data_IF_733670206718
#
_entry.id   IF_733670206718
#
_cell.length_a   1.000
_cell.length_b   1.000
_cell.length_c   1.000
_cell.angle_alpha   90.00
_cell.angle_beta   90.00
_cell.angle_gamma   90.00
#
_symmetry.space_group_name_H-M   'P 1'
#
loop_
_entity.id
_entity.type
_entity.pdbx_description
1 polymer ?
#
# COMPACT_ATOMS: atom_id res chain seq x y z
N UNK A 1 -4.79 -13.43 18.14
CA UNK A 1 -6.35 -13.63 18.60
C UNK A 1 -7.14 -12.28 17.82
N UNK A 2 -6.89 -10.91 17.84
CA UNK A 2 -7.62 -9.96 17.35
C UNK A 2 -7.52 -9.48 15.57
N UNK A 3 -6.93 -10.32 15.48
CA UNK A 3 -6.78 -10.74 13.67
C UNK A 3 -7.78 -11.42 13.30
N UNK A 4 -8.17 -12.80 13.87
CA UNK A 4 -9.34 -13.37 13.74
C UNK A 4 -10.69 -12.96 13.72
N UNK A 5 -10.68 -12.19 15.14
CA UNK A 5 -12.12 -11.46 15.44
C UNK A 5 -12.39 -10.31 14.79
N UNK A 6 -11.63 -9.73 14.19
CA UNK A 6 -11.69 -8.55 13.24
C UNK A 6 -12.56 -9.10 11.67
N UNK A 7 -11.90 -9.90 11.37
CA UNK A 7 -12.08 -11.16 10.18
C UNK A 7 -13.34 -11.56 10.28
N UNK A 8 -13.69 -11.56 11.04
CA UNK A 8 -15.15 -12.40 10.89
C UNK A 8 -16.26 -11.20 11.13
N UNK A 9 -16.09 -9.88 11.44
CA UNK A 9 -17.07 -8.96 10.90
C UNK A 9 -17.58 -8.53 9.63
N UNK A 10 -18.78 -8.56 9.32
CA UNK A 10 -19.26 -8.58 8.30
C UNK A 10 -18.57 -7.38 7.20
N UNK A 11 -18.47 -6.90 6.38
CA UNK A 11 -17.63 -6.51 5.45
C UNK A 11 -18.28 -4.94 5.86
N UNK A 12 -19.71 -4.66 5.42
CA UNK A 12 -19.81 -3.50 5.87
C UNK A 12 -19.39 -2.60 7.31
N UNK A 13 -18.88 -3.60 8.02
CA UNK A 13 -18.34 -2.77 9.34
C UNK A 13 -17.24 -2.73 9.02
N UNK A 14 -15.51 -3.40 8.16
CA UNK A 14 -14.59 -3.41 7.77
C UNK A 14 -14.65 -2.07 7.14
N UNK A 15 -15.85 -2.10 6.40
CA UNK A 15 -15.50 -0.50 5.17
C UNK A 15 -15.91 1.11 5.98
N UNK A 16 -16.69 0.57 7.05
CA UNK A 16 -17.12 1.38 7.53
C UNK A 16 -16.02 1.94 8.57
N UNK A 17 -15.11 1.30 9.03
CA UNK A 17 -13.90 1.07 9.92
C UNK A 17 -12.69 1.96 9.12
N UNK A 18 -13.15 1.36 7.96
CA UNK A 18 -11.56 2.20 6.70
C UNK A 18 -12.17 3.35 6.35
N UNK A 19 -13.74 3.70 5.93
CA UNK A 19 -13.61 5.23 5.68
C UNK A 19 -13.77 6.15 6.86
N UNK A 20 -13.73 5.78 8.41
CA UNK A 20 -13.23 5.92 9.28
C UNK A 20 -11.69 6.56 9.57
N UNK A 21 -11.47 5.56 9.36
CA UNK A 21 -9.83 5.89 9.11
C UNK A 21 -9.37 6.97 8.12
N UNK A 22 -9.61 6.34 6.91
CA UNK A 22 -9.67 7.72 5.81
C UNK A 22 -9.85 9.02 6.16
N UNK A 23 -11.03 9.22 7.13
CA UNK A 23 -11.36 10.33 7.28
C UNK A 23 -11.08 10.98 8.61
N UNK A 24 -10.50 10.01 9.36
CA UNK A 24 -9.45 10.80 10.76
C UNK A 24 -8.08 11.05 10.01
N UNK A 25 -7.52 10.40 9.29
CA UNK A 25 -6.28 10.44 8.35
C UNK A 25 -5.84 11.88 7.81
N UNK A 26 -7.41 12.05 6.59
CA UNK A 26 -7.21 13.28 5.88
C UNK A 26 -8.56 14.43 6.39
N UNK A 27 -9.24 14.50 6.79
CA UNK A 27 -9.97 15.43 7.64
C UNK A 27 -9.55 16.34 8.22
N UNK A 28 -8.07 15.45 8.98
CA UNK A 28 -7.03 16.76 9.51
C UNK A 28 -6.72 17.96 8.32
N UNK A 29 -5.78 17.35 7.03
CA UNK A 29 -5.68 18.50 5.98
C UNK A 29 -6.71 19.12 6.00
N UNK A 30 -7.87 18.82 5.86
CA UNK A 30 -9.04 19.93 5.48
C UNK A 30 -9.08 21.29 6.56
N UNK A 31 -8.92 21.06 7.92
CA UNK A 31 -8.73 22.07 8.66
C UNK A 31 -7.32 22.82 9.30
N UNK A 32 -6.74 22.78 8.26
CA UNK A 32 -5.20 23.13 8.39
C UNK A 32 -5.16 24.97 8.81
N UNK A 33 -5.22 25.14 9.85
CA UNK A 33 -4.63 26.60 9.75
C UNK A 33 -3.78 27.09 10.34
N UNK A 34 -2.87 28.10 10.17
CA UNK A 34 -1.63 28.16 10.17
C UNK A 34 -1.07 28.49 11.89
N UNK A 35 -2.12 28.74 12.44
CA UNK A 35 -1.91 29.16 14.30
C UNK A 35 -1.77 27.82 14.75
N UNK A 36 -2.64 26.45 14.52
CA UNK A 36 -2.53 25.23 14.91
C UNK A 36 -1.48 24.20 14.16
N UNK A 37 -0.69 24.45 13.44
CA UNK A 37 0.25 23.33 12.38
C UNK A 37 0.64 22.55 13.57
N UNK A 38 0.91 22.92 14.77
CA UNK A 38 1.55 21.66 15.59
C UNK A 38 0.76 21.23 16.63
N UNK A 39 -0.63 21.37 17.08
CA UNK A 39 -1.63 20.88 17.12
C UNK A 39 -1.81 19.69 16.47
N UNK A 40 -1.56 20.45 15.00
CA UNK A 40 -2.14 19.47 13.94
C UNK A 40 -1.02 18.12 13.58
N UNK A 41 -0.03 18.36 13.77
CA UNK A 41 1.54 18.08 13.69
C UNK A 41 0.74 16.39 15.07
N UNK A 42 1.20 17.18 16.07
CA UNK A 42 0.96 16.26 17.62
C UNK A 42 -0.07 14.82 17.08
N UNK A 43 -1.44 15.26 16.74
CA UNK A 43 -2.53 14.35 16.31
C UNK A 43 -2.40 13.58 15.30
N UNK A 44 -1.70 14.06 14.06
CA UNK A 44 -1.35 13.30 13.12
C UNK A 44 -0.36 12.12 13.54
N UNK A 45 0.67 12.40 14.03
CA UNK A 45 2.00 11.65 14.80
C UNK A 45 1.23 10.42 15.55
N UNK A 46 0.31 11.47 16.62
CA UNK A 46 -0.36 10.42 17.14
C UNK A 46 -1.02 9.22 16.51
N UNK A 47 -1.83 9.50 15.35
CA UNK A 47 -3.00 8.53 15.14
C UNK A 47 -1.93 7.78 14.08
N UNK A 48 -0.76 8.06 13.37
CA UNK A 48 -0.07 7.89 12.66
C UNK A 48 0.38 6.22 13.34
N UNK A 49 1.00 6.67 14.76
CA UNK A 49 1.38 5.82 15.97
C UNK A 49 0.46 4.71 16.21
N UNK A 50 -0.70 5.11 16.25
CA UNK A 50 -1.98 4.05 16.72
C UNK A 50 -2.36 3.34 15.54
N UNK A 51 -2.20 3.60 14.39
CA UNK A 51 -2.37 2.75 12.85
C UNK A 51 -1.29 1.87 12.88
N UNK A 52 -0.01 2.48 13.09
CA UNK A 52 1.24 1.63 12.79
C UNK A 52 1.22 0.50 14.08
N UNK A 53 0.80 0.67 15.31
CA UNK A 53 0.94 0.28 16.40
C UNK A 53 -0.12 -1.21 16.13
N UNK A 54 -1.16 -0.21 15.55
CA UNK A 54 -2.62 -1.86 15.30
C UNK A 54 -2.14 -2.49 14.21
N UNK A 55 -0.78 -2.15 13.55
CA UNK A 55 -0.92 -2.94 12.18
C UNK A 55 0.45 -3.65 12.60
N UNK A 56 0.97 -3.49 13.51
CA UNK A 56 1.93 -4.45 14.41
C UNK A 56 1.29 -5.44 14.28
N UNK A 57 0.09 -5.59 15.55
CA UNK A 57 -0.24 -6.58 15.92
C UNK A 57 -1.52 -7.38 15.34
N UNK A 58 -1.74 -6.75 14.06
CA UNK A 58 -2.35 -7.27 13.03
C UNK A 58 -1.85 -7.78 12.28
N UNK A 59 -0.44 -7.22 11.35
CA UNK A 59 0.01 -8.38 10.44
C UNK A 59 1.06 -8.91 10.76
N UNK A 60 1.44 -9.64 9.56
CA UNK A 60 2.74 -10.63 9.52
C UNK A 60 3.40 -9.74 9.86
N UNK A 61 4.93 -10.73 10.52
CA UNK A 61 5.62 -9.72 10.86
C UNK A 61 6.71 -9.27 9.67
N UNK A 62 6.78 -9.89 8.47
CA UNK A 62 7.14 -9.86 7.44
C UNK A 62 6.83 -8.73 6.69
N UNK A 63 5.45 -8.95 6.21
CA UNK A 63 4.50 -7.78 5.70
C UNK A 63 4.47 -6.12 6.74
N UNK A 64 4.77 -6.73 8.28
CA UNK A 64 5.13 -4.76 8.10
C UNK A 64 6.39 -4.33 8.59
N UNK A 65 7.08 -5.53 8.50
CA UNK A 65 8.94 -4.91 7.90
C UNK A 65 8.94 -4.67 6.15
N UNK A 66 8.16 -4.93 5.89
CA UNK A 66 8.11 -4.48 4.44
C UNK A 66 7.28 -3.11 4.14
N UNK A 67 5.92 -2.76 4.60
CA UNK A 67 5.45 -1.75 5.06
C UNK A 67 6.73 -0.54 5.70
N UNK A 68 7.51 -0.42 6.58
CA UNK A 68 8.02 -0.22 6.97
C UNK A 68 9.45 0.83 6.40
N UNK A 69 9.93 -0.35 5.77
CA UNK A 69 11.16 -0.29 4.67
C UNK A 69 10.27 0.59 3.06
N UNK A 70 9.50 0.26 3.15
CA UNK A 70 8.75 0.64 1.57
C UNK A 70 8.62 2.42 2.21
N UNK A 71 7.71 2.43 3.36
CA UNK A 71 7.74 3.92 3.90
C UNK A 71 8.55 4.52 3.98
N UNK A 72 9.48 3.86 4.53
CA UNK A 72 11.20 4.60 5.05
C UNK A 72 11.71 5.42 3.78
N UNK A 73 11.96 4.36 2.53
CA UNK A 73 12.33 4.81 1.17
C UNK A 73 11.57 5.94 0.81
N UNK A 74 10.30 5.64 0.69
CA UNK A 74 9.68 6.94 0.28
C UNK A 74 9.83 8.14 0.77
N UNK A 75 9.94 8.46 2.15
CA UNK A 75 10.14 9.30 2.96
C UNK A 75 11.40 9.80 2.93
N UNK A 76 12.31 9.25 2.43
CA UNK A 76 13.63 9.60 2.44
C UNK A 76 14.00 9.81 0.99
N UNK A 77 12.85 9.63 -0.29
CA UNK A 77 12.73 10.39 -1.07
C UNK A 77 11.79 11.55 -1.34
N UNK A 78 10.93 11.83 -0.54
CA UNK A 78 10.64 12.76 -0.86
C UNK A 78 11.11 13.74 0.01
N UNK A 79 11.87 14.07 1.10
CA UNK A 79 12.87 14.93 1.33
C UNK A 79 14.07 15.54 0.83
N UNK A 80 14.21 14.18 -0.09
CA UNK A 80 14.88 14.58 -1.24
C UNK A 80 15.08 15.61 -1.82
N UNK A 81 13.73 15.81 -2.28
CA UNK A 81 12.80 16.64 -3.16
C UNK A 81 12.00 17.83 -2.31
N UNK A 82 11.56 17.53 -1.37
CA UNK A 82 11.32 18.58 -0.61
C UNK A 82 11.96 19.87 0.33
N UNK A 83 13.07 19.17 0.63
CA UNK A 83 14.16 20.25 1.70
C UNK A 83 14.92 21.28 0.29
N UNK A 84 14.79 21.25 -0.69
CA UNK A 84 15.29 22.27 -1.78
C UNK A 84 13.83 23.31 -1.82
N UNK A 85 12.81 22.64 -1.58
CA UNK A 85 11.91 23.67 -1.60
C UNK A 85 11.11 24.34 -0.18
N UNK A 86 11.79 23.72 0.84
CA UNK A 86 11.33 24.67 1.83
C UNK A 86 12.21 25.71 2.19
N UNK A 87 13.39 25.66 1.90
CA UNK A 87 14.60 26.85 2.17
C UNK A 87 14.54 27.80 0.50
N UNK A 88 14.05 27.34 -0.37
CA UNK A 88 14.07 28.29 -1.55
C UNK A 88 12.40 29.47 -1.33
N UNK A 89 11.66 29.17 -0.51
CA UNK A 89 10.47 29.58 -0.46
C UNK A 89 9.13 28.91 -1.33
N UNK A 90 9.49 27.89 -2.14
CA UNK A 90 8.60 27.77 -3.01
C UNK A 90 6.91 27.15 -2.03
N UNK A 91 6.21 27.45 -2.79
CA UNK A 91 4.58 27.48 -2.20
C UNK A 91 4.31 25.51 -2.05
N UNK A 92 5.18 25.47 -0.44
CA UNK A 92 4.27 23.56 -0.44
C UNK A 92 2.76 23.26 -0.44
N UNK A 93 2.24 24.12 -0.41
CA UNK A 93 0.71 24.17 -0.56
C UNK A 93 0.09 24.95 -1.14
N UNK A 94 -1.34 25.32 -2.10
CA UNK A 94 -1.74 26.27 -2.82
C UNK A 94 -2.90 26.35 -2.13
N UNK A 95 -3.25 26.41 -0.74
CA UNK A 95 -4.45 26.69 0.31
C UNK A 95 -3.85 27.87 1.58
N UNK A 96 -2.42 27.16 1.73
CA UNK A 96 -1.68 28.10 3.23
C UNK A 96 -0.49 28.67 3.15
N UNK A 97 0.02 30.01 3.24
CA UNK A 97 1.07 30.56 2.92
C UNK A 97 1.98 30.92 4.21
N UNK A 98 2.79 29.82 4.16
CA UNK A 98 4.18 29.94 5.33
C UNK A 98 4.87 29.97 5.19
N UNK A 99 5.01 31.24 6.05
CA UNK A 99 6.17 32.32 6.21
C UNK A 99 7.46 31.89 7.24
N UNK A 100 7.39 31.07 7.86
CA UNK A 100 7.97 30.95 9.01
C UNK A 100 9.24 29.26 8.42
N UNK A 101 10.16 29.40 8.66
CA UNK A 101 10.71 27.98 8.02
C UNK A 101 10.26 26.85 8.97
N UNK A 102 10.23 26.92 10.36
CA UNK A 102 9.71 26.13 11.03
C UNK A 102 8.45 25.30 10.82
N UNK A 103 7.66 25.80 10.28
CA UNK A 103 6.06 25.76 10.07
C UNK A 103 6.09 25.07 8.64
N UNK A 104 7.36 25.09 7.47
CA UNK A 104 7.30 24.07 6.55
C UNK A 104 8.09 23.16 6.88
N UNK A 105 8.81 23.01 7.72
CA UNK A 105 9.55 21.74 7.98
C UNK A 105 8.49 20.76 8.70
N UNK A 106 7.71 21.36 9.40
CA UNK A 106 6.37 20.57 10.50
C UNK A 106 5.52 20.15 9.37
N UNK A 107 4.80 21.21 8.75
CA UNK A 107 3.83 20.71 7.25
C UNK A 107 4.75 19.97 6.50
N UNK A 108 6.15 19.87 6.36
CA UNK A 108 6.64 18.42 5.22
C UNK A 108 6.66 17.33 5.79
N UNK A 109 6.76 17.09 7.15
CA UNK A 109 6.68 16.16 7.90
C UNK A 109 5.38 15.25 8.30
N UNK A 110 3.99 16.14 7.74
CA UNK A 110 2.92 15.82 8.13
C UNK A 110 2.69 14.88 6.92
N UNK A 111 2.87 15.23 5.25
CA UNK A 111 3.01 13.84 4.56
C UNK A 111 3.27 12.36 4.66
N UNK A 112 4.60 11.96 5.06
CA UNK A 112 4.81 11.11 5.77
C UNK A 112 4.40 10.67 6.49
N UNK A 113 4.00 11.24 7.58
CA UNK A 113 2.95 10.66 8.52
C UNK A 113 1.70 9.91 8.60
N UNK A 114 0.81 11.41 7.18
CA UNK A 114 -0.48 10.64 6.68
C UNK A 114 -0.52 9.36 6.06
N UNK A 115 1.03 9.18 5.21
CA UNK A 115 1.00 8.30 4.16
C UNK A 115 1.60 6.85 5.29
N UNK A 116 1.73 6.89 6.19
CA UNK A 116 2.28 5.65 7.03
C UNK A 116 1.14 5.41 7.35
N UNK A 117 0.22 6.04 8.33
CA UNK A 117 -1.40 5.82 8.50
C UNK A 117 -2.52 5.32 7.86
N UNK A 118 -2.62 6.03 6.22
CA UNK A 118 -2.97 5.21 5.45
C UNK A 118 -2.75 4.07 4.76
N UNK A 119 -1.14 3.51 4.65
CA UNK A 119 -0.67 2.70 4.50
C UNK A 119 -0.71 1.20 5.44
N UNK A 120 -0.61 1.90 6.82
CA UNK A 120 -1.36 0.54 7.79
C UNK A 120 -2.61 0.11 7.58
N UNK A 121 -3.78 1.53 7.77
CA UNK A 121 -5.29 1.45 7.27
C UNK A 121 -5.13 0.40 6.64
N UNK A 122 -4.96 0.93 5.06
CA UNK A 122 -5.17 -0.84 4.11
C UNK A 122 -4.36 -1.63 3.84
N UNK A 123 -3.13 -1.81 4.46
CA UNK A 123 -2.83 -3.16 4.93
C UNK A 123 -3.56 -3.99 5.64
N UNK A 124 -4.18 -3.66 7.11
CA UNK A 124 -5.23 -4.13 7.97
C UNK A 124 -6.58 -4.30 6.77
N UNK A 125 -6.86 -3.58 6.22
CA UNK A 125 -7.95 -3.66 5.68
C UNK A 125 -7.71 -5.19 4.82
N UNK A 126 -6.79 -5.10 3.87
CA UNK A 126 -6.56 -5.84 2.82
C UNK A 126 -6.49 -7.40 3.71
N UNK A 127 -5.54 -7.70 4.83
CA UNK A 127 -5.62 -8.73 5.56
C UNK A 127 -6.72 -9.19 6.05
N UNK A 128 -7.65 -8.82 6.41
CA UNK A 128 -8.77 -8.99 7.02
C UNK A 128 -9.99 -9.67 6.25
N UNK A 129 -10.38 -8.59 5.23
CA UNK A 129 -10.94 -8.72 4.47
C UNK A 129 -10.63 -10.16 3.32
N UNK A 130 -11.07 -10.67 3.27
CA UNK A 130 -11.33 -12.02 2.15
C UNK A 130 -11.86 -11.51 0.27
N UNK A 131 -11.50 -11.84 -0.16
CA UNK A 131 -11.61 -11.77 -2.12
C UNK A 131 -13.44 -12.30 -2.12
N UNK A 132 -14.08 -13.32 -0.82
CA UNK A 132 -15.20 -13.82 -1.50
C UNK A 132 -15.87 -12.94 -0.42
N UNK A 133 -15.95 -12.15 0.40
CA UNK A 133 -17.13 -11.56 0.96
C UNK A 133 -17.28 -10.21 0.17
N UNK A 134 -16.75 -9.91 -1.00
CA UNK A 134 -17.02 -9.06 -2.23
C UNK A 134 -18.38 -9.63 -3.08
N UNK A 135 -18.29 -10.87 -3.06
CA UNK A 135 -19.51 -12.02 -4.29
C UNK A 135 -20.49 -11.58 -3.77
N UNK A 136 -21.11 -10.68 -2.32
CA UNK A 136 -22.55 -10.58 -1.91
C UNK A 136 -23.10 -9.18 -2.29
N UNK A 137 -22.21 -8.12 -3.60
CA UNK A 137 -22.50 -7.05 -4.28
C UNK A 137 -22.81 -7.21 -5.92
N UNK A 138 -23.43 -8.68 -6.04
CA UNK A 138 -23.14 -8.62 -7.32
C UNK A 138 -22.34 -8.66 -8.59
N UNK A 139 -22.57 -7.72 -9.49
CA UNK A 139 -21.46 -7.32 -10.46
C UNK A 139 -20.31 -6.53 -10.02
N UNK A 140 -20.19 -5.30 -8.81
CA UNK A 140 -19.29 -4.70 -8.84
C UNK A 140 -18.20 -5.53 -7.78
N UNK A 141 -19.09 -6.11 -7.51
CA UNK A 141 -18.40 -7.16 -6.52
C UNK A 141 -17.42 -8.35 -6.50
N UNK A 142 -17.96 -8.78 -7.93
CA UNK A 142 -17.14 -9.78 -8.66
C UNK A 142 -16.00 -8.92 -9.30
N UNK A 143 -16.05 -8.17 -9.95
CA UNK A 143 -15.39 -7.36 -9.90
C UNK A 143 -13.87 -7.20 -9.19
N UNK A 144 -14.50 -6.73 -8.28
CA UNK A 144 -12.86 -6.53 -7.37
C UNK A 144 -12.56 -8.14 -6.55
N UNK A 145 -13.50 -8.67 -6.70
CA UNK A 145 -13.04 -10.45 -6.47
C UNK A 145 -11.99 -10.86 -7.13
N UNK A 146 -12.54 -10.49 -8.68
CA UNK A 146 -11.42 -11.06 -9.88
C UNK A 146 -10.15 -10.11 -9.59
N UNK A 147 -10.18 -9.10 -9.51
CA UNK A 147 -8.86 -7.69 -9.63
C UNK A 147 -7.58 -8.24 -8.11
N UNK A 148 -8.76 -8.84 -6.87
CA UNK A 148 -7.77 -9.45 -5.81
C UNK A 148 -6.78 -10.72 -6.22
N UNK A 149 -8.16 -11.69 -6.96
CA UNK A 149 -6.95 -12.63 -7.48
C UNK A 149 -6.50 -12.84 -8.44
N UNK A 150 -6.08 -11.52 -9.52
CA UNK A 150 -5.44 -10.98 -10.38
C UNK A 150 -3.94 -10.94 -9.26
N UNK A 151 -4.26 -10.22 -8.72
CA UNK A 151 -2.99 -9.62 -7.72
C UNK A 151 -2.68 -11.04 -7.06
N UNK A 152 -3.52 -11.37 -6.48
CA UNK A 152 -2.68 -12.94 -5.55
C UNK A 152 -1.91 -13.62 -6.25
N UNK A 153 -2.54 -14.05 -7.70
CA UNK A 153 -1.63 -14.41 -8.44
C UNK A 153 -0.42 -13.96 -8.94
N UNK A 154 -0.87 -12.60 -9.31
CA UNK A 154 0.86 -11.87 -9.73
C UNK A 154 1.82 -12.12 -8.69
N UNK A 155 1.37 -11.86 -7.00
CA UNK A 155 3.00 -12.20 -6.39
C UNK A 155 3.37 -13.49 -5.94
N UNK A 156 2.39 -14.42 -6.60
CA UNK A 156 2.75 -16.20 -6.16
C UNK A 156 3.65 -16.33 -7.17
N UNK A 157 3.42 -15.27 -8.74
CA UNK A 157 4.18 -16.01 -10.08
C UNK A 157 5.88 -15.16 -9.78
N UNK A 158 5.55 -13.80 -9.05
CA UNK A 158 6.34 -12.98 -8.84
C UNK A 158 7.57 -14.01 -7.96
N UNK A 159 7.08 -14.44 -7.20
CA UNK A 159 7.85 -15.45 -5.95
C UNK A 159 8.70 -16.67 -6.73
N UNK A 160 7.71 -17.74 -7.53
CA UNK A 160 8.03 -18.39 -8.11
C UNK A 160 9.41 -17.74 -9.02
N UNK A 161 8.86 -16.96 -10.34
CA UNK A 161 10.05 -16.32 -11.02
C UNK A 161 11.63 -16.05 -10.38
N UNK A 162 11.21 -15.18 -9.32
CA UNK A 162 12.41 -14.92 -8.65
C UNK A 162 12.86 -16.30 -8.05
N UNK A 163 12.56 -17.07 -7.94
CA UNK A 163 13.46 -18.34 -7.41
C UNK A 163 13.91 -19.29 -8.77
N UNK A 164 13.20 -19.27 -9.66
CA UNK A 164 13.91 -19.21 -11.16
C UNK A 164 14.90 -18.53 -11.81
N UNK A 165 15.11 -17.29 -10.79
CA UNK A 165 15.96 -16.55 -11.32
C UNK A 165 16.99 -16.46 -10.52
N UNK A 166 17.25 -17.09 -9.29
CA UNK A 166 18.27 -17.61 -8.40
C UNK A 166 18.64 -18.93 -9.31
N UNK A 167 17.90 -20.07 -9.24
CA UNK A 167 18.42 -21.24 -9.99
C UNK A 167 19.27 -20.89 -10.80
N UNK A 168 19.13 -19.54 -11.84
CA UNK A 168 20.09 -19.41 -13.46
C UNK A 168 21.08 -18.33 -12.87
N UNK A 169 21.76 -18.16 -11.49
CA UNK A 169 22.29 -16.98 -10.92
C UNK A 169 21.70 -15.62 -11.45
N UNK A 170 20.72 -15.19 -12.09
CA UNK A 170 20.53 -14.13 -12.73
C UNK A 170 20.27 -13.71 -11.54
N UNK A 171 19.68 -13.92 -10.38
CA UNK A 171 19.61 -13.08 -9.14
C UNK A 171 20.26 -12.93 -8.27
N UNK A 172 20.57 -12.19 -6.99
CA UNK A 172 21.32 -12.70 -5.94
C UNK A 172 21.32 -13.44 -4.69
N UNK A 173 21.52 -14.21 -4.24
CA UNK A 173 21.39 -14.87 -2.84
C UNK A 173 20.93 -14.04 -2.16
N UNK A 174 20.07 -14.53 -1.07
CA UNK A 174 19.18 -14.06 -0.14
C UNK A 174 20.85 -13.09 0.89
N UNK A 175 21.20 -14.50 1.03
CA UNK A 175 22.69 -14.38 2.44
C UNK A 175 23.74 -13.71 1.65
N UNK A 176 23.73 -12.78 0.73
CA UNK A 176 24.67 -12.27 0.19
C UNK A 176 24.68 -10.69 0.88
N UNK A 177 26.26 -10.12 0.70
CA UNK A 177 26.41 -8.50 1.19
C UNK A 177 25.72 -7.52 0.44
N UNK A 178 24.39 -7.19 1.39
CA UNK A 178 23.50 -6.02 0.83
C UNK A 178 24.52 -4.48 -0.24
N UNK A 179 25.55 -4.68 -0.08
CA UNK A 179 26.42 -3.47 -0.78
C UNK A 179 27.79 -4.09 -1.43
N UNK A 180 26.96 -4.17 -2.74
CA UNK A 180 28.12 -5.12 -3.84
C UNK A 180 27.71 -4.88 -5.31
N UNK A 181 28.69 -4.05 -5.91
CA UNK A 181 28.03 -2.82 -7.01
C UNK A 181 27.20 -4.21 -8.13
N UNK A 182 27.82 -5.34 -8.14
CA UNK A 182 27.37 -6.43 -8.89
C UNK A 182 26.23 -7.03 -8.47
N UNK A 183 26.12 -6.88 -7.64
CA UNK A 183 24.13 -7.69 -6.72
C UNK A 183 23.60 -6.57 -7.25
N UNK A 184 24.07 -5.26 -6.60
CA UNK A 184 22.79 -4.37 -7.11
C UNK A 184 22.58 -4.29 -9.00
N UNK A 185 23.41 -4.59 -9.55
CA UNK A 185 23.18 -4.42 -11.07
C UNK A 185 22.80 -5.92 -11.33
N UNK A 186 23.49 -6.96 -10.55
CA UNK A 186 22.00 -8.20 -11.26
C UNK A 186 20.50 -8.01 -10.82
N UNK A 187 20.04 -7.01 -9.53
CA UNK A 187 19.08 -7.00 -9.00
C UNK A 187 18.04 -6.14 -9.81
N UNK A 188 18.95 -4.89 -10.54
CA UNK A 188 18.00 -4.27 -11.54
C UNK A 188 17.53 -5.14 -13.00
N UNK A 189 18.46 -5.57 -13.37
CA UNK A 189 18.41 -6.62 -14.23
C UNK A 189 17.18 -7.45 -14.21
N UNK A 190 17.60 -8.08 -13.00
CA UNK A 190 16.60 -9.55 -12.91
C UNK A 190 15.21 -9.12 -12.05
N UNK A 191 14.85 -7.40 -11.83
CA UNK A 191 14.12 -7.37 -11.56
C UNK A 191 13.04 -6.66 -13.01
N UNK A 192 14.22 -6.29 -13.68
CA UNK A 192 13.39 -6.15 -15.27
C UNK A 192 12.64 -6.94 -15.95
N UNK A 193 13.47 -7.76 -15.92
CA UNK A 193 13.27 -9.17 -16.37
C UNK A 193 12.06 -10.14 -15.34
N UNK A 194 12.05 -10.16 -14.32
CA UNK A 194 10.87 -10.43 -13.36
C UNK A 194 9.47 -9.98 -13.91
N UNK A 195 9.59 -8.52 -13.80
CA UNK A 195 8.33 -7.87 -13.96
C UNK A 195 7.77 -8.45 -15.55
N UNK A 196 8.96 -8.50 -16.53
CA UNK A 196 8.60 -8.52 -17.50
C UNK A 196 7.59 -10.00 -18.08
N UNK A 197 8.40 -10.94 -17.73
CA UNK A 197 7.70 -12.55 -17.32
C UNK A 197 6.27 -12.60 -16.61
N UNK A 198 6.43 -11.44 -15.38
CA UNK A 198 4.78 -11.70 -14.59
C UNK A 198 4.00 -11.17 -15.26
N UNK A 199 4.18 -10.16 -16.11
CA UNK A 199 3.23 -9.51 -16.91
C UNK A 199 2.85 -10.36 -18.13
N UNK A 200 3.68 -10.91 -18.35
CA UNK A 200 3.26 -11.81 -19.86
C UNK A 200 2.80 -13.00 -19.20
N UNK A 201 2.87 -13.28 -18.16
CA UNK A 201 2.18 -14.56 -17.72
C UNK A 201 0.78 -13.98 -17.70
N UNK A 202 0.82 -13.10 -16.87
CA UNK A 202 -0.68 -12.48 -16.25
C UNK A 202 -1.63 -11.91 -17.50
N UNK A 203 -0.74 -11.34 -18.56
CA UNK A 203 -1.97 -11.14 -19.72
C UNK A 203 -2.12 -11.92 -20.44
N UNK A 204 -1.30 -13.11 -21.23
CA UNK A 204 -1.29 -13.92 -21.76
C UNK A 204 -2.22 -15.39 -21.91
N UNK A 205 -2.04 -15.43 -19.78
CA UNK A 205 -2.15 -17.42 -19.39
C UNK A 205 -3.61 -16.58 -18.56
N UNK A 206 -3.34 -15.63 -17.53
CA UNK A 206 -4.48 -15.29 -16.58
C UNK A 206 -5.44 -15.09 -17.07
N UNK A 207 -5.53 -13.60 -17.54
CA UNK A 207 -6.71 -12.73 -18.14
C UNK A 207 -7.61 -13.48 -19.12
N UNK A 208 -7.04 -14.09 -19.54
CA UNK A 208 -8.48 -15.05 -20.87
C UNK A 208 -9.16 -15.58 -20.13
N UNK A 209 -8.02 -16.83 -18.75
CA UNK A 209 -8.91 -17.35 -18.07
C UNK A 209 -10.01 -16.63 -17.01
N UNK A 210 -9.54 -16.05 -16.14
CA UNK A 210 -10.34 -14.90 -15.89
C UNK A 210 -11.54 -14.59 -15.73
N UNK A 211 -11.02 -13.92 -17.65
CA UNK A 211 -12.54 -13.52 -18.51
C UNK A 211 -13.28 -14.54 -18.69
N UNK A 212 -12.63 -15.94 -18.80
CA UNK A 212 -13.77 -17.16 -18.87
C UNK A 212 -14.39 -17.58 -17.53
N UNK A 213 -13.75 -17.50 -16.65
CA UNK A 213 -14.41 -17.64 -15.31
C UNK A 213 -15.57 -16.14 -15.38
N UNK A 214 -15.03 -15.08 -15.33
CA UNK A 214 -16.31 -13.97 -14.90
C UNK A 214 -17.44 -13.93 -15.84
N UNK A 215 -17.35 -14.38 -16.72
CA UNK A 215 -18.40 -14.57 -18.01
C UNK A 215 -19.14 -16.31 -17.88
N UNK A 216 -18.99 -16.94 -17.11
CA UNK A 216 -19.40 -17.92 -16.12
C UNK A 216 -20.41 -17.59 -15.27
N UNK A 217 -19.71 -16.95 -14.60
CA UNK A 217 -20.09 -16.17 -12.89
C UNK A 217 -21.18 -15.26 -13.03
N UNK A 218 -21.05 -14.66 -13.77
CA UNK A 218 -21.89 -13.10 -14.79
C UNK A 218 -23.36 -13.78 -15.11
N UNK A 219 -23.17 -14.91 -16.12
CA UNK A 219 -24.61 -16.14 -16.02
C UNK A 219 -25.07 -16.33 -15.41
N UNK A 220 -24.33 -16.87 -13.88
CA UNK A 220 -24.76 -17.46 -13.14
C UNK A 220 -26.02 -16.52 -12.28
N UNK A 221 -25.08 -15.50 -12.42
CA UNK A 221 -26.04 -14.54 -11.33
C UNK A 221 -26.80 -13.72 -11.84
N UNK A 222 -26.91 -13.13 -13.06
CA UNK A 222 -27.57 -12.84 -13.89
C UNK A 222 -28.60 -13.14 -14.34
N UNK A 223 -28.97 -14.66 -14.27
CA UNK A 223 -30.12 -15.85 -14.37
C UNK A 223 -30.95 -16.36 -12.73
N UNK A 224 -30.55 -15.72 -12.10
CA UNK A 224 -31.05 -16.15 -10.56
C UNK A 224 -31.47 -14.42 -10.11
N UNK A 225 -32.35 -13.46 -11.07
CA UNK A 225 -33.10 -12.39 -10.97
C UNK A 225 -33.82 -12.90 -12.16
#
# INVERSE_FOLDING_TARGET
MLKKKIAQWPLWIKLGGLLIAAGLLWASNLWIRVDSIDVHFLFMLGMAACFAGLSYLILDRQTFSLMLKLWSIGTIVYFLIAIPRIYMGGTLTPYVVLTHISDRWVYSLLLPLVLLGTFSAGLIFMQVTSPIEFLDWGNIGLKIALLFRVLQHAMQSLQDVKIVLMMQDRWPEESGRWICLRDTYKRIKGSILLVHIVFRHIILYWFPWGWLCFHRLQQRIGAED
#
